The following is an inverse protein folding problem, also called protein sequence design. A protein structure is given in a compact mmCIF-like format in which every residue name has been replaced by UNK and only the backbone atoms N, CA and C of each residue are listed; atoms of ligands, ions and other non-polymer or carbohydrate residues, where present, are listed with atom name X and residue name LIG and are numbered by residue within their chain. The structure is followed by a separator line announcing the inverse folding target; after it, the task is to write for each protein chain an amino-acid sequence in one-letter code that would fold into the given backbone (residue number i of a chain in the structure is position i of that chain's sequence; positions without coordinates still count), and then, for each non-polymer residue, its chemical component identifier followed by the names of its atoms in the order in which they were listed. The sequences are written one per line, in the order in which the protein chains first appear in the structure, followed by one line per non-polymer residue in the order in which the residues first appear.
data_IF_446607232632
#
_entry.id   IF_446607232632
#
_cell.length_a   1.000
_cell.length_b   1.000
_cell.length_c   1.000
_cell.angle_alpha   90.00
_cell.angle_beta   90.00
_cell.angle_gamma   90.00
#
_symmetry.space_group_name_H-M   'P 1'
#
loop_
_entity.id
_entity.type
_entity.pdbx_description
1 polymer ?
#
# COMPACT_ATOMS: atom_id res chain seq x y z
N UNK A 1 -4.92 3.23 16.20
CA UNK A 1 -3.75 2.69 17.01
C UNK A 1 -2.57 2.98 16.23
N UNK A 2 -1.54 2.92 16.83
CA UNK A 2 -0.16 3.31 15.99
C UNK A 2 -0.01 2.51 15.98
N UNK A 3 0.33 2.06 14.34
CA UNK A 3 1.38 0.52 14.30
C UNK A 3 2.68 0.71 14.26
N UNK A 4 3.33 1.58 14.15
CA UNK A 4 5.05 1.91 13.63
C UNK A 4 4.94 3.71 14.03
N UNK A 5 6.66 4.05 14.04
CA UNK A 5 6.57 5.21 14.09
C UNK A 5 7.68 5.58 13.57
N UNK A 6 8.09 5.98 12.24
CA UNK A 6 9.52 6.77 11.62
C UNK A 6 9.60 7.90 12.65
N UNK A 7 10.78 8.51 11.11
CA UNK A 7 11.16 10.12 11.49
C UNK A 7 10.43 11.00 11.12
N UNK A 8 9.45 11.06 10.11
CA UNK A 8 8.73 11.88 9.52
C UNK A 8 7.40 11.54 9.32
N UNK A 9 7.41 10.07 9.18
CA UNK A 9 5.75 9.65 9.30
C UNK A 9 5.12 8.61 10.62
N UNK A 10 4.03 8.52 10.99
CA UNK A 10 3.71 6.81 11.54
C UNK A 10 2.68 6.96 10.90
N UNK A 11 2.09 5.38 11.39
CA UNK A 11 1.46 4.25 10.49
C UNK A 11 0.26 4.55 11.29
N UNK A 12 -0.69 4.11 11.28
CA UNK A 12 -2.19 4.28 11.79
C UNK A 12 -3.15 3.31 11.47
N UNK A 13 -3.98 2.43 12.18
CA UNK A 13 -5.38 2.36 12.00
C UNK A 13 -5.91 3.55 11.32
N UNK A 14 -7.17 3.38 9.76
CA UNK A 14 -7.50 4.04 9.40
C UNK A 14 -8.64 4.51 10.71
N UNK A 15 -9.15 5.68 10.34
CA UNK A 15 -10.00 6.55 11.18
C UNK A 15 -11.15 6.86 10.60
N UNK A 16 -12.51 6.91 11.16
CA UNK A 16 -13.12 7.94 10.79
C UNK A 16 -13.45 8.55 9.76
N UNK A 17 -12.55 9.77 10.45
CA UNK A 17 -12.23 10.95 9.40
C UNK A 17 -11.46 10.68 8.42
N UNK A 18 -10.28 9.78 8.25
CA UNK A 18 -9.83 9.35 6.99
C UNK A 18 -10.35 8.86 6.00
N UNK A 19 -11.84 8.48 6.15
CA UNK A 19 -12.88 7.98 4.98
C UNK A 19 -12.45 8.09 3.92
N UNK A 20 -13.12 10.16 4.05
CA UNK A 20 -13.58 10.82 2.62
C UNK A 20 -12.35 10.97 1.99
N UNK A 21 -10.99 11.42 2.88
CA UNK A 21 -9.98 11.46 1.72
C UNK A 21 -9.48 9.70 1.43
N UNK A 22 -9.54 8.99 1.70
CA UNK A 22 -9.37 7.66 1.40
C UNK A 22 -10.46 7.21 -0.09
N UNK A 23 -11.53 7.77 0.23
CA UNK A 23 -12.52 7.30 -0.85
C UNK A 23 -12.35 8.15 -2.32
N UNK A 24 -11.47 9.74 -2.02
CA UNK A 24 -11.25 10.64 -3.39
C UNK A 24 -10.25 9.85 -3.42
N UNK A 25 -9.30 9.26 -3.67
CA UNK A 25 -8.33 8.76 -3.97
C UNK A 25 -8.66 6.88 -4.22
N UNK A 26 -9.03 6.91 -5.50
CA UNK A 26 -9.38 5.15 -6.04
C UNK A 26 -8.01 4.35 -5.62
N UNK A 27 -8.50 3.51 -4.81
CA UNK A 27 -7.93 1.76 -4.49
C UNK A 27 -8.80 0.93 -5.60
N UNK A 28 -8.02 0.35 -6.33
CA UNK A 28 -8.60 -0.52 -7.26
C UNK A 28 -8.43 -1.54 -6.58
N UNK A 29 -9.19 -2.52 -5.39
CA UNK A 29 -8.84 -3.88 -5.13
C UNK A 29 -9.60 -4.78 -5.85
N UNK A 30 -9.73 -4.20 -7.14
CA UNK A 30 -10.47 -5.48 -7.88
C UNK A 30 -10.57 -4.73 -9.32
N UNK A 31 -10.40 -5.91 -10.12
CA UNK A 31 -10.87 -5.44 -11.62
C UNK A 31 -11.89 -4.95 -12.21
N UNK A 32 -13.23 -5.25 -11.11
CA UNK A 32 -14.74 -5.00 -11.59
C UNK A 32 -15.01 -3.87 -10.90
N UNK A 33 -15.02 -3.82 -9.62
CA UNK A 33 -15.57 -2.51 -8.64
C UNK A 33 -14.10 -2.03 -7.85
N UNK A 34 -14.01 -0.38 -8.59
CA UNK A 34 -13.32 0.39 -7.27
C UNK A 34 -14.39 0.52 -6.15
N UNK A 35 -13.39 0.60 -5.13
CA UNK A 35 -14.14 0.70 -3.60
C UNK A 35 -13.71 2.26 -3.68
N UNK A 36 -14.72 3.37 -4.54
CA UNK A 36 -14.91 4.32 -5.02
C UNK A 36 -15.96 5.16 -3.69
N UNK A 37 -16.80 3.94 -3.20
CA UNK A 37 -17.94 5.20 -2.31
C UNK A 37 -17.64 4.76 -1.29
N UNK A 38 -17.87 6.59 -0.44
CA UNK A 38 -17.34 6.49 1.20
C UNK A 38 -18.42 5.85 1.78
N UNK A 39 -19.96 5.51 0.82
CA UNK A 39 -20.18 4.15 1.78
C UNK A 39 -20.34 3.08 2.18
N UNK A 40 -19.41 2.98 0.75
CA UNK A 40 -19.06 1.43 0.93
C UNK A 40 -17.96 1.36 1.78
N UNK A 41 -16.85 2.22 1.55
CA UNK A 41 -15.80 2.43 2.61
C UNK A 41 -16.65 2.16 3.95
N UNK A 42 -17.65 3.01 4.24
CA UNK A 42 -17.87 3.05 5.50
C UNK A 42 -18.24 2.00 6.51
N UNK A 43 -19.44 0.69 5.35
CA UNK A 43 -19.69 -0.60 5.88
C UNK A 43 -18.66 -1.36 6.16
N UNK A 44 -17.73 -1.34 5.53
CA UNK A 44 -16.50 -2.17 5.43
C UNK A 44 -15.78 -2.00 6.91
N UNK A 45 -15.25 -0.32 6.94
CA UNK A 45 -15.22 0.01 8.14
C UNK A 45 -15.73 -0.10 9.38
N UNK A 46 -16.88 0.04 9.52
CA UNK A 46 -17.60 -0.60 10.82
C UNK A 46 -17.99 -1.81 11.29
N UNK A 47 -17.45 -2.72 9.75
CA UNK A 47 -17.65 -4.17 9.91
C UNK A 47 -16.21 -4.66 10.71
N UNK A 48 -14.89 -4.34 10.14
CA UNK A 48 -13.56 -4.60 10.61
C UNK A 48 -12.33 -3.32 10.86
N UNK A 49 -12.70 -2.16 10.70
CA UNK A 49 -11.92 -1.32 10.61
C UNK A 49 -10.63 -1.32 9.87
N UNK A 50 -11.20 -1.99 8.46
CA UNK A 50 -10.19 -2.24 7.19
C UNK A 50 -8.88 -3.47 7.99
N UNK A 51 -9.14 -4.25 8.62
CA UNK A 51 -8.52 -4.83 9.52
C UNK A 51 -8.61 -6.25 9.55
N UNK A 52 -7.98 -7.27 8.88
CA UNK A 52 -8.34 -8.87 8.99
C UNK A 52 -7.13 -9.53 8.96
N UNK A 53 -7.02 -10.72 9.12
CA UNK A 53 -5.65 -11.81 8.80
C UNK A 53 -5.25 -11.62 7.42
N UNK A 54 -5.80 -11.23 6.29
CA UNK A 54 -5.18 -11.50 5.06
C UNK A 54 -5.55 -10.41 4.31
N UNK A 55 -5.92 -9.34 4.88
CA UNK A 55 -5.76 -7.90 4.56
C UNK A 55 -6.01 -6.84 5.44
N UNK A 56 -5.23 -5.57 5.46
CA UNK A 56 -5.39 -4.33 5.87
C UNK A 56 -5.18 -3.14 5.38
N UNK A 57 -5.73 -1.85 6.18
CA UNK A 57 -5.23 -0.77 5.42
C UNK A 57 -4.91 -0.01 6.37
N UNK A 58 -3.54 1.20 5.93
CA UNK A 58 -3.39 1.97 7.36
C UNK A 58 -3.35 3.13 6.37
N UNK A 59 -3.58 4.08 7.82
CA UNK A 59 -2.98 5.36 6.92
C UNK A 59 -1.44 5.92 7.69
N UNK A 60 -0.89 7.03 6.61
CA UNK A 60 0.37 7.56 6.78
C UNK A 60 -0.19 8.89 6.98
N UNK A 61 0.40 9.06 8.45
CA UNK A 61 0.25 10.18 8.99
C UNK A 61 1.96 10.93 8.83
N UNK A 62 1.60 13.09 8.64
CA UNK A 62 2.90 13.53 9.21
C UNK A 62 3.15 13.43 10.32
N UNK A 63 4.32 13.12 11.02
CA UNK A 63 5.02 13.36 12.13
C UNK A 63 4.94 15.45 12.39
N UNK A 64 5.18 15.97 11.61
CA UNK A 64 5.32 17.83 11.29
C UNK A 64 3.96 18.03 11.78
N UNK A 65 2.43 18.19 10.60
CA UNK A 65 1.65 18.48 11.19
C UNK A 65 0.18 17.84 11.54
N UNK A 66 0.96 16.30 11.46
CA UNK A 66 -0.55 15.32 11.72
C UNK A 66 -1.16 15.00 10.75
N UNK A 67 -1.30 15.88 9.48
CA UNK A 67 -2.12 15.27 8.43
C UNK A 67 -2.15 14.26 8.21
N UNK A 68 -2.99 13.67 7.30
CA UNK A 68 -3.23 12.48 6.70
C UNK A 68 -2.51 12.78 5.49
N UNK A 69 -1.36 12.20 4.88
CA UNK A 69 -0.63 12.56 3.77
C UNK A 69 -0.51 11.04 2.86
N UNK A 70 -1.40 10.22 3.23
CA UNK A 70 -1.38 9.30 2.22
C UNK A 70 -1.78 7.90 2.59
N UNK A 71 -2.29 6.88 2.26
CA UNK A 71 -3.10 5.36 2.74
C UNK A 71 -1.86 4.22 1.97
N UNK A 72 -1.87 3.31 2.96
CA UNK A 72 -1.28 1.53 2.38
C UNK A 72 -2.22 0.63 2.75
N UNK A 73 -2.26 -0.40 1.80
CA UNK A 73 -3.09 -1.25 2.36
C UNK A 73 -1.75 -2.15 1.87
N UNK A 74 -2.32 -3.64 2.37
CA UNK A 74 -1.74 -5.10 1.96
C UNK A 74 -2.82 -5.82 2.46
N UNK A 75 -2.42 -7.38 1.10
CA UNK A 75 -3.51 -8.19 1.28
C UNK A 75 -2.87 -8.93 0.82
N UNK A 76 -3.38 -10.47 1.06
CA UNK A 76 -2.76 -11.96 0.36
C UNK A 76 -2.41 -11.73 -0.93
N UNK A 77 -1.41 -12.02 -1.47
CA UNK A 77 -1.08 -12.37 -2.72
C UNK A 77 -1.41 -13.05 -3.77
N UNK A 78 -2.43 -14.15 -3.27
CA UNK A 78 -2.48 -14.94 -4.16
C UNK A 78 -2.92 -16.56 -3.14
N UNK A 79 -3.89 -17.39 -3.90
CA UNK A 79 -4.45 -18.74 -2.93
C UNK A 79 -3.00 -19.36 -3.15
N UNK A 80 -1.59 -18.95 -4.32
CA UNK A 80 -0.63 -20.04 -4.15
C UNK A 80 0.76 -19.19 -3.92
N UNK A 81 0.79 -18.11 -3.40
CA UNK A 81 2.03 -17.41 -3.10
C UNK A 81 1.40 -17.12 -1.51
N UNK A 82 2.86 -17.49 -0.48
CA UNK A 82 2.57 -17.56 0.34
C UNK A 82 3.18 -16.31 1.03
N UNK A 83 2.59 -15.01 1.50
CA UNK A 83 2.63 -13.71 1.98
C UNK A 83 1.68 -12.34 1.23
N UNK A 84 2.05 -11.40 1.60
CA UNK A 84 1.69 -10.30 0.98
C UNK A 84 1.87 -9.32 0.15
N UNK A 85 0.44 -8.97 -0.90
CA UNK A 85 1.60 -7.61 -1.48
C UNK A 85 0.71 -6.21 -0.82
N UNK A 86 1.50 -5.31 -1.46
CA UNK A 86 1.97 -3.98 -0.34
C UNK A 86 1.63 -2.87 -1.12
N UNK A 87 0.36 -2.21 -1.55
CA UNK A 87 0.09 -0.93 -2.10
C UNK A 87 0.25 0.36 -1.06
N UNK A 88 0.53 1.37 -2.17
CA UNK A 88 0.64 2.75 -1.27
C UNK A 88 0.43 4.02 -2.01
N UNK A 89 -0.09 5.07 -1.60
CA UNK A 89 -0.59 6.13 -2.45
C UNK A 89 -0.47 7.37 -0.99
N UNK A 90 0.37 8.65 -1.88
CA UNK A 90 0.08 9.64 -1.63
C UNK A 90 -0.83 10.87 -1.80
N UNK A 91 -1.74 11.37 -1.04
CA UNK A 91 -3.03 11.92 -1.42
C UNK A 91 -2.72 12.79 -2.38
N UNK A 92 -1.82 13.93 -2.24
CA UNK A 92 -1.26 15.09 -2.76
C UNK A 92 -0.09 14.86 -3.28
N UNK A 93 0.05 15.41 -4.77
CA UNK A 93 1.46 15.19 -5.17
C UNK A 93 2.66 16.63 -4.59
N UNK A 94 2.63 17.01 -3.62
CA UNK A 94 2.98 18.22 -2.82
C UNK A 94 4.07 17.26 -2.09
N UNK A 95 3.49 16.41 -2.18
CA UNK A 95 4.11 15.29 -0.57
C UNK A 95 4.71 13.99 -1.21
N UNK A 96 4.93 14.30 -2.28
CA UNK A 96 5.66 13.72 -2.98
C UNK A 96 7.35 14.02 -3.05
N UNK A 97 8.39 12.81 -3.05
CA UNK A 97 9.79 13.94 -2.73
C UNK A 97 10.47 13.71 -1.51
N UNK A 98 9.34 13.91 -0.74
CA UNK A 98 9.76 14.10 1.03
C UNK A 98 10.30 12.88 2.19
N UNK A 99 10.26 11.62 0.63
CA UNK A 99 10.68 10.76 1.65
C UNK A 99 9.87 9.79 2.53
N UNK A 100 8.25 10.30 2.54
CA UNK A 100 7.24 9.72 3.05
C UNK A 100 6.81 8.09 2.65
N UNK A 101 6.71 8.37 1.73
CA UNK A 101 5.95 6.77 0.63
C UNK A 101 7.24 5.58 1.43
N UNK A 102 8.79 6.26 1.07
CA UNK A 102 9.65 5.32 0.97
C UNK A 102 9.84 4.70 2.68
N UNK A 103 9.68 5.88 3.73
CA UNK A 103 9.63 5.71 5.00
C UNK A 103 8.19 4.65 5.30
N UNK A 104 7.39 4.43 4.75
CA UNK A 104 6.10 4.48 5.64
C UNK A 104 6.09 2.78 5.18
N UNK A 105 6.36 2.21 3.39
CA UNK A 105 7.05 1.20 3.03
C UNK A 105 7.69 0.54 3.76
N UNK A 106 8.96 0.74 4.29
CA UNK A 106 9.87 0.16 5.17
C UNK A 106 8.76 0.13 6.57
N UNK A 107 8.21 0.76 7.09
CA UNK A 107 7.81 0.69 8.54
C UNK A 107 6.26 -0.22 8.09
N UNK A 108 6.03 -0.12 7.44
CA UNK A 108 4.17 -1.39 7.02
C UNK A 108 5.26 -2.56 6.64
N UNK A 109 6.52 -2.77 6.12
CA UNK A 109 7.30 -3.83 5.72
C UNK A 109 7.57 -4.20 6.87
N UNK A 110 8.61 -3.64 7.92
CA UNK A 110 9.17 -4.28 9.48
C UNK A 110 7.71 -4.57 10.75
N UNK A 111 7.13 -4.19 10.42
CA UNK A 111 5.76 -4.21 11.24
C UNK A 111 5.06 -5.60 10.53
N UNK A 112 4.81 -5.93 9.84
CA UNK A 112 4.22 -7.01 8.68
C UNK A 112 4.73 -8.26 9.38
N UNK A 113 6.68 -8.23 8.98
CA UNK A 113 7.16 -9.39 9.51
C UNK A 113 7.58 -9.52 10.84
N UNK A 114 7.13 -8.49 11.73
CA UNK A 114 7.33 -8.55 13.14
C UNK A 114 6.03 -9.19 13.41
N UNK A 115 4.85 -8.81 13.70
CA UNK A 115 3.57 -9.05 13.61
C UNK A 115 2.80 -9.87 12.82
N UNK A 116 3.75 -10.86 11.65
CA UNK A 116 3.07 -12.09 11.30
C UNK A 116 3.87 -12.85 11.13
N UNK A 117 4.19 -14.11 11.97
CA UNK A 117 5.26 -14.95 11.57
C UNK A 117 5.33 -15.50 10.69
N UNK A 118 4.10 -15.94 10.36
CA UNK A 118 4.03 -16.56 8.48
C UNK A 118 4.20 -16.21 7.48
N UNK A 119 4.72 -14.60 7.75
CA UNK A 119 4.80 -14.17 6.44
C UNK A 119 6.22 -13.99 6.32
N UNK A 120 6.59 -14.60 4.99
CA UNK A 120 8.03 -14.87 4.55
C UNK A 120 8.17 -14.28 3.10
N UNK A 121 7.25 -13.70 3.05
CA UNK A 121 7.41 -12.48 1.50
C UNK A 121 6.33 -11.34 1.66
N UNK A 122 6.52 -10.14 0.83
CA UNK A 122 5.93 -9.19 1.15
C UNK A 122 6.57 -9.05 -0.43
N UNK A 123 5.33 -8.70 -1.55
CA UNK A 123 5.55 -8.01 -2.62
C UNK A 123 4.71 -6.17 -3.20
N UNK A 124 5.27 -6.12 -4.21
CA UNK A 124 4.72 -5.05 -4.82
C UNK A 124 4.48 -5.19 -6.30
N UNK A 125 3.70 -5.11 -6.79
CA UNK A 125 3.59 -4.89 -8.42
C UNK A 125 3.24 -3.67 -8.41
N UNK A 126 4.12 -2.84 -9.69
CA UNK A 126 4.29 -1.76 -10.09
C UNK A 126 3.87 -1.63 -11.71
N UNK A 127 3.32 -1.44 -12.38
CA UNK A 127 2.91 -0.47 -13.75
C UNK A 127 4.40 -0.36 -14.34
N UNK A 128 4.62 -0.50 -15.74
CA UNK A 128 6.13 -0.41 -16.12
C UNK A 128 6.36 1.19 -16.33
N UNK A 129 5.58 2.19 -16.33
CA UNK A 129 5.09 3.41 -16.54
C UNK A 129 5.50 4.29 -15.31
N UNK A 130 5.63 3.41 -13.92
CA UNK A 130 5.30 3.98 -12.94
C UNK A 130 7.13 3.91 -12.25
N UNK A 131 8.06 4.33 -13.02
CA UNK A 131 9.43 4.76 -12.28
C UNK A 131 9.82 5.21 -10.95
N UNK A 132 8.84 6.16 -10.80
CA UNK A 132 9.08 6.25 -9.25
C UNK A 132 8.78 5.30 -8.40
N UNK A 133 7.88 4.62 -8.41
CA UNK A 133 7.58 3.65 -7.94
C UNK A 133 8.26 2.24 -7.64
N UNK A 134 8.87 2.10 -9.19
CA UNK A 134 10.12 1.11 -9.37
C UNK A 134 11.18 1.52 -8.30
N UNK A 135 11.37 2.58 -8.46
CA UNK A 135 12.90 3.57 -7.41
C UNK A 135 12.43 2.97 -6.13
N UNK A 136 11.08 3.80 -5.81
CA UNK A 136 11.23 3.29 -4.24
C UNK A 136 10.95 2.13 -3.72
N UNK A 137 10.76 0.98 -4.35
CA UNK A 137 11.10 -0.42 -4.11
C UNK A 137 12.17 -0.82 -4.02
N UNK A 138 13.19 -0.17 -4.88
CA UNK A 138 14.81 -0.27 -5.11
C UNK A 138 15.28 -0.16 -3.75
N UNK A 139 15.01 1.12 -2.91
CA UNK A 139 15.36 2.13 -2.34
C UNK A 139 14.93 1.86 -0.76
N UNK A 140 13.56 0.43 -1.15
CA UNK A 140 13.32 -0.27 0.63
C UNK A 140 13.74 -2.03 0.57
N UNK A 141 14.62 -1.77 -0.01
CA UNK A 141 14.98 -3.33 -0.33
C UNK A 141 14.62 -4.31 -1.04
N UNK A 142 13.57 -4.32 -1.76
CA UNK A 142 12.87 -4.87 -2.43
C UNK A 142 13.73 -5.40 -3.75
N UNK A 143 13.72 -6.76 -4.58
CA UNK A 143 14.75 -6.91 -5.46
C UNK A 143 13.53 -7.44 -6.43
N UNK A 144 14.00 -6.75 -7.79
CA UNK A 144 13.05 -7.08 -8.69
C UNK A 144 13.20 -8.95 -9.14
N UNK A 145 12.08 -9.17 -9.05
CA UNK A 145 12.02 -10.72 -10.15
C UNK A 145 11.24 -10.59 -11.30
N UNK A 146 10.82 -10.09 -12.01
CA UNK A 146 10.50 -9.73 -13.31
C UNK A 146 9.47 -9.64 -13.82
N UNK A 147 9.11 -9.63 -14.82
CA UNK A 147 7.64 -8.79 -15.64
C UNK A 147 6.59 -9.46 -15.65
N UNK A 148 5.60 -9.22 -14.97
CA UNK A 148 4.29 -9.86 -15.19
C UNK A 148 3.43 -9.32 -16.82
N UNK A 149 3.18 -9.79 -17.40
CA UNK A 149 3.15 -9.52 -19.07
C UNK A 149 1.65 -9.14 -18.93
N UNK A 150 0.89 -8.06 -19.70
CA UNK A 150 -0.43 -7.36 -19.86
C UNK A 150 -1.32 -7.74 -18.31
N UNK A 151 -0.30 -7.43 -16.94
CA UNK A 151 -1.19 -7.46 -15.84
C UNK A 151 -1.52 -6.16 -14.88
N UNK A 152 -1.33 -4.84 -15.76
CA UNK A 152 -1.66 -3.54 -15.75
C UNK A 152 -2.43 -3.33 -16.56
N UNK A 153 -2.65 -1.81 -16.51
CA UNK A 153 -3.26 -0.50 -17.75
C UNK A 153 -2.31 0.85 -17.35
N UNK A 154 -1.80 0.45 -19.14
CA UNK A 154 -1.51 2.25 -19.33
C UNK A 154 -2.42 3.47 -18.41
N UNK A 155 -1.79 4.79 -18.55
CA UNK A 155 -2.52 6.03 -18.30
C UNK A 155 -3.61 6.13 -19.01
N UNK A 156 -3.58 5.10 -20.19
CA UNK A 156 -4.72 5.71 -21.32
C UNK A 156 -5.56 4.46 -21.24
N UNK A 157 -5.77 3.89 -20.50
CA UNK A 157 -6.03 2.26 -20.05
C UNK A 157 -6.38 0.84 -21.12
N UNK A 158 -5.10 0.89 -21.53
CA UNK A 158 -4.39 -0.07 -22.30
C UNK A 158 -3.49 -0.66 -21.73
N UNK A 159 -3.50 -2.07 -21.85
CA UNK A 159 -3.21 -3.48 -20.95
C UNK A 159 -1.83 -3.12 -21.10
N UNK A 160 -0.91 -3.07 -19.88
CA UNK A 160 0.52 -2.83 -19.99
C UNK A 160 1.01 -3.88 -18.89
N UNK A 161 2.43 -4.23 -19.13
CA UNK A 161 3.15 -4.85 -18.28
C UNK A 161 3.48 -4.33 -17.13
N UNK A 162 3.76 -4.97 -15.69
CA UNK A 162 3.81 -4.64 -14.45
C UNK A 162 5.18 -5.11 -14.38
N UNK A 163 5.91 -4.88 -13.22
CA UNK A 163 7.32 -5.05 -12.55
C UNK A 163 6.72 -5.85 -11.15
N UNK A 164 6.93 -7.17 -10.83
CA UNK A 164 7.25 -7.47 -9.27
C UNK A 164 8.82 -7.47 -8.96
N UNK A 165 8.28 -6.94 -7.34
CA UNK A 165 9.18 -6.35 -6.77
C UNK A 165 8.90 -7.47 -5.33
N UNK A 166 10.25 -7.94 -4.71
CA UNK A 166 10.02 -8.82 -3.40
C UNK A 166 11.05 -8.24 -2.86
N UNK A 167 10.39 -8.53 -1.35
CA UNK A 167 11.32 -8.28 -0.30
C UNK A 167 11.42 -10.01 0.35
N UNK A 168 12.20 -10.83 0.59
CA UNK A 168 11.85 -11.57 1.92
C UNK A 168 12.19 -11.82 2.96
N UNK A 169 11.83 -12.17 4.05
CA UNK A 169 12.67 -12.53 5.71
C UNK A 169 13.83 -13.75 5.14
N UNK A 170 14.97 -13.47 5.89
CA UNK A 170 16.05 -14.32 5.93
C UNK A 170 15.48 -15.02 7.39
#
# INVERSE_FOLDING_TARGET
MILATGSRVRLLNIRVKDLEAAAAHKFTLSITEPLTSLKRLRVIFDRNGFWTEDAGAVAIESLEDKRLVGTMQFYRSGPCIHGYEIGSILHDEYDRGKGYASEAVRLLTDYLFAQRPGCHRLQLIIEEWNDPSARLAEACGYASEGILRKAGYSSEDEPSDCFIYSRVRD
#
